data_IF_671239757277
#
_entry.id   IF_671239757277
#
_cell.length_a   1.000
_cell.length_b   1.000
_cell.length_c   1.000
_cell.angle_alpha   90.00
_cell.angle_beta   90.00
_cell.angle_gamma   90.00
#
_symmetry.space_group_name_H-M   'P 1'
#
loop_
_entity.id
_entity.type
_entity.pdbx_description
1 polymer ?
#
# COMPACT_ATOMS: atom_id res chain seq x y z
N UNK A 1 23.97 -20.06 6.13
CA UNK A 1 22.42 -19.49 6.34
C UNK A 1 22.14 -19.01 7.56
N UNK A 2 22.73 -19.95 8.36
CA UNK A 2 22.47 -18.45 9.91
C UNK A 2 22.84 -17.08 10.20
N UNK A 3 24.30 -16.85 9.55
CA UNK A 3 25.04 -15.34 9.54
C UNK A 3 24.54 -14.87 8.59
N UNK A 4 23.76 -15.26 7.50
CA UNK A 4 23.00 -14.89 6.14
C UNK A 4 21.78 -14.33 6.39
N UNK A 5 20.99 -15.03 7.15
CA UNK A 5 19.42 -15.06 7.55
C UNK A 5 19.48 -14.28 8.79
N UNK A 6 20.63 -13.95 9.64
CA UNK A 6 20.72 -12.63 10.61
C UNK A 6 21.33 -11.37 10.08
N UNK A 7 21.85 -11.17 8.75
CA UNK A 7 21.95 -10.23 8.47
C UNK A 7 21.10 -9.74 7.34
N UNK A 8 20.24 -10.28 6.81
CA UNK A 8 18.89 -10.35 5.88
C UNK A 8 17.85 -9.45 7.36
N UNK A 9 17.73 -9.97 8.37
CA UNK A 9 16.89 -9.73 9.60
C UNK A 9 17.30 -8.32 10.09
N UNK A 10 18.64 -8.06 10.07
CA UNK A 10 19.51 -6.38 10.48
C UNK A 10 19.16 -5.52 9.51
N UNK A 11 18.75 -6.00 8.00
CA UNK A 11 18.80 -4.95 7.27
C UNK A 11 17.45 -4.52 7.24
N UNK A 12 16.33 -5.36 7.02
CA UNK A 12 14.99 -5.20 6.91
C UNK A 12 14.67 -4.47 8.67
N UNK A 13 15.18 -4.45 9.61
CA UNK A 13 15.07 -4.01 10.82
C UNK A 13 15.47 -2.20 10.78
N UNK A 14 16.87 -2.05 10.59
CA UNK A 14 17.14 -0.30 10.04
C UNK A 14 16.62 0.03 8.85
N UNK A 15 16.02 -0.66 8.15
CA UNK A 15 15.68 0.00 6.53
C UNK A 15 13.95 0.49 7.09
N UNK A 16 13.14 -0.01 7.50
CA UNK A 16 12.10 0.49 8.47
C UNK A 16 10.69 0.49 7.61
N UNK A 17 10.94 0.32 5.88
CA UNK A 17 10.60 0.08 4.63
C UNK A 17 10.57 -1.22 3.86
N UNK A 18 9.05 -1.09 3.30
CA UNK A 18 9.16 -2.55 2.66
C UNK A 18 10.34 -2.70 1.53
N UNK A 19 11.61 -3.71 1.20
CA UNK A 19 12.49 -4.08 0.46
C UNK A 19 12.37 -5.28 -0.42
N UNK A 20 12.30 -4.75 -1.34
CA UNK A 20 11.76 -5.78 -2.57
C UNK A 20 13.28 -7.07 -2.38
N UNK A 21 13.15 -8.32 -3.48
CA UNK A 21 14.58 -9.33 -3.09
C UNK A 21 15.89 -8.88 -3.82
N UNK A 22 15.52 -7.69 -4.71
CA UNK A 22 16.46 -7.52 -5.34
C UNK A 22 17.27 -6.23 -4.71
N UNK A 23 16.46 -5.35 -3.97
CA UNK A 23 17.42 -4.42 -3.04
C UNK A 23 17.88 -5.26 -1.65
N UNK A 24 17.38 -6.15 -1.39
CA UNK A 24 17.97 -6.85 -0.27
C UNK A 24 19.32 -7.68 -0.50
N UNK A 25 19.28 -8.80 -1.80
CA UNK A 25 20.69 -8.82 -2.45
C UNK A 25 21.47 -8.04 -2.72
N UNK A 26 20.95 -6.99 -3.28
CA UNK A 26 22.04 -5.73 -3.45
C UNK A 26 22.66 -5.34 -2.25
N UNK A 27 22.19 -4.86 -1.18
CA UNK A 27 22.26 -4.37 0.16
C UNK A 27 23.78 -5.39 0.90
N UNK A 28 23.17 -6.72 1.03
CA UNK A 28 23.61 -7.44 1.91
C UNK A 28 24.95 -8.38 0.88
N UNK A 29 24.93 -7.96 -0.31
CA UNK A 29 25.86 -8.55 -1.65
C UNK A 29 25.61 -10.53 -1.87
N UNK A 30 24.17 -10.98 -1.43
CA UNK A 30 24.15 -12.10 -1.56
C UNK A 30 23.29 -12.04 -2.81
N UNK A 31 23.17 -14.06 -3.37
CA UNK A 31 22.28 -14.16 -4.27
C UNK A 31 21.29 -14.46 -4.29
N UNK A 32 19.91 -13.75 -5.04
CA UNK A 32 18.68 -13.83 -5.11
C UNK A 32 18.23 -14.83 -4.47
N UNK A 33 18.91 -16.07 -4.69
CA UNK A 33 18.17 -16.92 -4.23
C UNK A 33 18.74 -17.40 -2.66
N UNK A 34 19.86 -16.54 -2.35
CA UNK A 34 19.76 -16.89 -1.09
C UNK A 34 19.33 -16.04 -0.23
N UNK A 35 18.72 -14.90 -0.58
CA UNK A 35 17.99 -13.60 0.13
C UNK A 35 16.38 -14.89 0.00
N UNK A 36 15.85 -15.15 -0.89
CA UNK A 36 14.55 -16.02 -0.87
C UNK A 36 14.85 -17.12 0.31
N UNK A 37 15.95 -17.84 0.63
CA UNK A 37 16.08 -18.93 1.62
C UNK A 37 16.15 -17.99 3.41
N UNK A 38 16.78 -17.34 2.97
CA UNK A 38 16.80 -16.11 4.25
C UNK A 38 15.01 -15.81 4.83
N UNK A 39 14.90 -14.94 3.34
CA UNK A 39 13.13 -14.81 3.94
C UNK A 39 12.69 -15.78 4.88
N UNK A 40 12.24 -17.04 3.92
CA UNK A 40 12.02 -18.51 4.14
C UNK A 40 12.06 -18.54 5.59
N UNK A 41 13.32 -18.75 6.11
CA UNK A 41 13.83 -19.03 7.54
C UNK A 41 13.58 -17.64 8.26
N UNK A 42 13.36 -16.41 7.99
CA UNK A 42 12.42 -15.34 9.16
C UNK A 42 11.26 -15.24 9.21
N UNK A 43 10.77 -16.25 8.13
CA UNK A 43 9.04 -16.27 8.03
C UNK A 43 8.58 -17.45 8.80
N UNK A 44 9.50 -18.33 9.30
CA UNK A 44 9.57 -19.60 10.33
C UNK A 44 10.02 -18.83 11.63
N UNK A 45 10.95 -17.96 11.92
CA UNK A 45 11.31 -17.43 12.77
C UNK A 45 10.17 -16.76 13.37
N UNK A 46 9.92 -16.03 12.91
CA UNK A 46 8.42 -14.81 13.47
C UNK A 46 7.44 -15.16 13.34
N UNK A 47 7.22 -16.47 12.47
CA UNK A 47 5.57 -17.22 13.18
C UNK A 47 5.65 -17.36 14.33
N UNK A 48 6.68 -17.92 15.43
CA UNK A 48 6.86 -18.65 16.38
C UNK A 48 5.70 -17.40 17.60
N UNK A 49 4.87 -17.78 18.43
CA UNK A 49 3.89 -17.03 19.09
C UNK A 49 4.60 -16.18 20.28
N UNK A 50 5.87 -16.39 20.50
CA UNK A 50 6.12 -15.65 21.05
C UNK A 50 7.26 -14.46 20.86
N UNK A 51 7.16 -14.40 19.88
CA UNK A 51 7.72 -13.43 18.97
C UNK A 51 6.82 -12.02 18.69
N UNK A 52 7.63 -10.78 18.92
CA UNK A 52 6.54 -10.06 19.02
C UNK A 52 7.05 -8.91 17.40
N UNK A 53 7.36 -9.54 16.64
CA UNK A 53 7.41 -9.24 15.37
C UNK A 53 6.78 -10.29 14.32
N UNK A 54 6.48 -9.86 13.25
CA UNK A 54 6.12 -10.68 11.97
C UNK A 54 6.84 -9.74 10.69
N UNK A 55 7.55 -11.28 9.83
CA UNK A 55 7.90 -10.61 8.85
C UNK A 55 6.37 -10.41 7.36
N UNK A 56 6.32 -9.41 6.96
CA UNK A 56 5.18 -9.21 6.31
C UNK A 56 5.48 -8.44 4.84
N UNK A 57 4.99 -9.14 3.53
CA UNK A 57 5.53 -8.76 2.37
C UNK A 57 3.73 -7.33 2.25
N UNK A 58 4.71 -6.39 1.81
CA UNK A 58 3.79 -5.08 1.55
C UNK A 58 3.89 -4.37 0.32
N UNK A 59 3.15 -4.00 -0.84
CA UNK A 59 3.38 -3.63 -2.13
C UNK A 59 4.92 -4.18 -2.73
N UNK A 60 4.76 -5.91 -2.74
CA UNK A 60 5.91 -6.60 -2.87
C UNK A 60 7.32 -6.36 -2.23
N UNK A 61 7.45 -5.94 -1.38
CA UNK A 61 8.76 -5.88 -0.64
C UNK A 61 8.30 -6.58 0.48
N UNK A 62 9.19 -6.37 1.10
CA UNK A 62 9.53 -7.73 2.68
C UNK A 62 9.59 -6.33 3.68
N UNK A 63 8.91 -6.46 4.89
CA UNK A 63 9.50 -5.43 6.32
C UNK A 63 9.06 -6.38 7.51
N UNK A 64 9.86 -5.74 8.51
CA UNK A 64 9.42 -6.21 9.57
C UNK A 64 8.33 -5.04 10.31
N UNK A 65 7.50 -6.05 10.93
CA UNK A 65 6.31 -5.36 11.40
C UNK A 65 5.90 -5.83 13.22
N UNK A 66 5.58 -5.11 13.90
CA UNK A 66 5.14 -5.52 15.01
C UNK A 66 3.73 -6.29 14.68
N UNK A 67 3.69 -7.50 15.35
CA UNK A 67 2.19 -8.12 15.26
C UNK A 67 1.23 -7.22 15.21
N UNK A 68 0.10 -7.66 15.14
CA UNK A 68 -1.04 -6.66 15.42
C UNK A 68 -1.25 -6.28 16.00
N UNK A 69 -1.63 -7.70 17.34
CA UNK A 69 -2.44 -7.39 18.64
C UNK A 69 -1.51 -6.39 19.45
N UNK A 70 -0.16 -6.41 19.14
CA UNK A 70 0.76 -5.55 19.90
C UNK A 70 0.31 -3.94 19.47
N UNK A 71 1.23 -4.31 17.73
CA UNK A 71 0.90 -2.94 17.42
C UNK A 71 -0.77 -1.72 18.10
N UNK A 72 -1.54 -2.67 18.38
CA UNK A 72 -2.87 -1.86 18.82
C UNK A 72 -3.03 -1.31 20.02
N UNK A 73 -1.95 -1.78 21.05
CA UNK A 73 -1.22 -1.55 22.15
C UNK A 73 -0.21 -0.50 22.12
N UNK A 74 0.45 -0.59 21.44
CA UNK A 74 1.44 -0.05 20.97
C UNK A 74 1.48 1.40 19.91
N UNK A 75 0.18 1.55 19.54
CA UNK A 75 0.24 2.07 18.04
C UNK A 75 -0.32 4.09 18.79
N UNK A 76 -0.50 4.12 19.63
CA UNK A 76 -0.89 5.43 20.25
C UNK A 76 0.14 6.70 20.68
N UNK A 77 1.05 5.26 21.48
CA UNK A 77 3.07 5.77 21.36
C UNK A 77 3.55 5.87 20.45
N UNK A 78 3.57 4.60 19.93
CA UNK A 78 4.93 4.67 18.38
C UNK A 78 4.47 4.82 17.32
N UNK A 79 2.99 4.89 17.47
CA UNK A 79 2.25 5.57 15.68
C UNK A 79 2.71 7.01 15.52
N UNK A 80 3.08 7.13 14.53
CA UNK A 80 3.20 8.85 13.69
C UNK A 80 2.33 9.70 14.10
N UNK A 81 1.78 9.92 15.11
CA UNK A 81 1.23 11.35 15.54
C UNK A 81 0.45 11.87 14.60
N UNK A 82 1.23 12.10 13.54
CA UNK A 82 0.88 12.97 12.39
C UNK A 82 1.09 12.98 10.89
N UNK A 83 0.86 12.16 10.20
CA UNK A 83 0.89 11.84 9.26
C UNK A 83 0.06 11.85 8.15
N UNK A 84 -0.22 13.21 8.23
CA UNK A 84 -1.60 14.17 7.56
C UNK A 84 -2.71 13.56 7.22
N UNK A 85 -3.77 12.86 8.17
CA UNK A 85 -5.17 11.98 7.94
C UNK A 85 -5.55 12.63 7.21
N UNK A 86 -6.18 11.82 5.79
CA UNK A 86 -7.00 12.15 4.85
C UNK A 86 -8.09 13.43 5.33
N UNK A 87 -8.72 13.90 5.09
CA UNK A 87 -10.07 14.27 5.17
C UNK A 87 -11.05 13.61 4.79
N UNK A 88 -12.29 13.01 5.64
CA UNK A 88 -13.33 12.51 5.27
C UNK A 88 -13.31 12.40 3.55
N UNK A 89 -13.68 13.77 2.99
CA UNK A 89 -13.25 14.29 1.10
C UNK A 89 -12.23 13.17 1.06
N UNK A 90 -10.94 13.62 0.88
CA UNK A 90 -10.03 12.78 0.77
C UNK A 90 -9.90 11.42 0.63
N UNK A 91 -10.31 10.95 1.41
CA UNK A 91 -10.55 9.60 1.78
C UNK A 91 -11.70 8.74 0.63
N UNK A 92 -12.56 9.45 0.76
CA UNK A 92 -13.76 8.97 0.24
C UNK A 92 -13.52 9.21 -1.78
N UNK A 93 -12.92 10.37 -2.34
CA UNK A 93 -11.99 10.31 -3.63
C UNK A 93 -11.24 9.00 -3.83
N UNK A 94 -10.43 8.91 -2.91
CA UNK A 94 -9.22 7.76 -2.89
C UNK A 94 -9.67 6.77 -2.94
N UNK A 95 -11.08 6.54 -2.26
CA UNK A 95 -11.48 4.93 -2.25
C UNK A 95 -12.50 4.71 -3.93
N UNK A 96 -13.32 5.91 -4.25
CA UNK A 96 -13.35 6.03 -5.65
C UNK A 96 -12.52 5.26 -6.69
N UNK A 97 -11.27 6.07 -6.54
CA UNK A 97 -10.32 5.73 -7.41
C UNK A 97 -9.88 4.77 -7.29
N UNK A 98 -9.29 4.02 -6.00
CA UNK A 98 -8.91 2.33 -5.38
C UNK A 98 -9.25 1.40 -6.52
N UNK A 99 -11.19 1.56 -6.25
CA UNK A 99 -12.07 0.57 -6.86
C UNK A 99 -12.21 0.45 -8.10
N UNK A 100 -12.42 1.93 -8.86
CA UNK A 100 -13.21 2.32 -9.88
C UNK A 100 -11.51 2.74 -11.23
N UNK A 101 -10.51 2.45 -10.65
CA UNK A 101 -9.07 2.50 -11.60
C UNK A 101 -9.12 1.72 -12.58
N UNK A 102 -9.19 1.78 -14.27
CA UNK A 102 -8.63 3.52 -13.95
C UNK A 102 -9.87 4.08 -14.36
N UNK A 103 -9.90 5.66 -13.93
CA UNK A 103 -11.00 6.42 -13.88
C UNK A 103 -10.44 7.71 -14.01
N UNK A 104 -11.72 8.33 -14.32
CA UNK A 104 -11.97 10.17 -15.00
C UNK A 104 -11.65 10.49 -14.01
N UNK A 105 -11.52 12.28 -14.05
CA UNK A 105 -12.33 13.35 -12.96
C UNK A 105 -13.87 13.06 -12.99
N UNK A 106 -14.60 13.13 -14.22
CA UNK A 106 -15.83 13.36 -14.66
C UNK A 106 -16.58 12.30 -13.92
N UNK A 107 -16.24 11.19 -13.85
CA UNK A 107 -16.70 9.52 -13.20
C UNK A 107 -16.55 10.04 -12.40
N UNK A 108 -15.31 10.04 -11.37
CA UNK A 108 -15.39 10.75 -9.86
C UNK A 108 -16.38 11.54 -9.31
N UNK A 109 -16.73 12.57 -9.94
CA UNK A 109 -17.55 13.71 -9.60
C UNK A 109 -19.08 12.85 -9.79
N UNK A 110 -19.16 12.17 -10.27
CA UNK A 110 -20.55 11.19 -10.73
C UNK A 110 -20.96 10.43 -9.45
N UNK A 111 -20.02 10.03 -8.80
CA UNK A 111 -20.43 8.79 -7.82
C UNK A 111 -19.94 9.95 -6.22
N UNK A 112 -19.53 10.85 -6.56
CA UNK A 112 -19.12 11.72 -5.61
C UNK A 112 -20.37 12.55 -5.24
N UNK A 113 -21.08 12.85 -6.41
CA UNK A 113 -22.16 14.17 -6.91
C UNK A 113 -21.86 15.57 -6.25
N UNK A 114 -20.70 15.97 -6.29
CA UNK A 114 -19.30 16.66 -5.56
C UNK A 114 -18.16 17.27 -6.39
N UNK A 115 -17.95 17.83 -6.69
CA UNK A 115 -16.65 18.44 -7.24
C UNK A 115 -15.65 17.83 -6.79
N UNK A 116 -14.25 17.23 -7.51
CA UNK A 116 -13.35 16.35 -6.62
C UNK A 116 -11.77 17.47 -6.95
N UNK A 117 -11.41 18.55 -7.49
CA UNK A 117 -10.61 19.19 -8.51
C UNK A 117 -9.82 19.23 -7.18
N UNK A 118 -9.88 19.79 -5.84
CA UNK A 118 -9.24 19.86 -4.90
C UNK A 118 -8.64 18.68 -4.02
N UNK A 119 -9.39 17.66 -4.28
CA UNK A 119 -9.19 16.17 -3.40
C UNK A 119 -8.00 15.46 -4.79
N UNK A 120 -8.83 15.38 -6.09
CA UNK A 120 -7.46 15.00 -7.16
C UNK A 120 -5.96 15.73 -6.62
N UNK A 121 -5.56 16.94 -6.91
CA UNK A 121 -4.62 17.61 -6.56
C UNK A 121 -4.01 17.37 -5.49
N UNK A 122 -5.20 17.24 -4.10
CA UNK A 122 -3.93 16.67 -3.08
C UNK A 122 -3.76 15.59 -3.00
N UNK A 123 -4.25 14.20 -3.84
CA UNK A 123 -4.13 13.33 -3.58
C UNK A 123 -2.57 12.42 -4.44
N UNK A 124 -2.44 13.42 -5.72
CA UNK A 124 -1.49 13.43 -6.46
C UNK A 124 -0.48 13.98 -5.79
N UNK A 125 -0.48 14.80 -5.39
CA UNK A 125 0.68 15.82 -4.36
C UNK A 125 1.00 14.53 -3.06
N UNK A 126 0.37 14.24 -2.70
CA UNK A 126 0.53 13.26 -1.83
C UNK A 126 1.23 11.57 -2.12
N UNK A 127 1.44 11.56 -3.78
CA UNK A 127 1.79 10.50 -4.15
C UNK A 127 0.90 9.53 -4.42
N UNK A 128 -0.35 9.43 -3.76
CA UNK A 128 -1.69 7.81 -3.50
C UNK A 128 -1.90 7.79 -4.76
N UNK A 129 -2.04 8.72 -5.87
CA UNK A 129 -2.70 8.94 -7.31
C UNK A 129 -1.67 9.38 -8.16
N UNK A 130 -1.93 8.65 -9.16
CA UNK A 130 -1.33 9.20 -10.79
C UNK A 130 -2.46 9.51 -11.82
N UNK A 131 -2.11 10.05 -12.70
CA UNK A 131 -2.15 9.72 -14.26
C UNK A 131 -1.78 8.35 -14.84
N UNK A 132 -2.83 7.33 -15.16
CA UNK A 132 -2.49 6.01 -15.62
C UNK A 132 -2.76 6.07 -17.47
N UNK A 133 -3.46 7.42 -17.81
CA UNK A 133 -3.89 7.37 -19.20
C UNK A 133 -4.58 8.16 -19.30
N UNK A 134 -5.33 8.28 -20.64
CA UNK A 134 -6.61 9.19 -21.11
C UNK A 134 -7.44 7.89 -21.79
N UNK A 135 -8.45 8.56 -21.15
CA UNK A 135 -9.64 7.79 -22.40
C UNK A 135 -10.56 8.02 -23.26
N UNK A 136 -10.42 7.16 -24.10
CA UNK A 136 -10.66 6.96 -25.84
C UNK A 136 -12.34 8.02 -25.98
N UNK A 137 -12.07 8.57 -25.42
CA UNK A 137 -13.41 9.75 -25.99
C UNK A 137 -13.24 11.02 -26.14
N UNK A 138 -14.25 11.48 -26.50
CA UNK A 138 -14.14 13.02 -26.97
C UNK A 138 -13.63 13.82 -25.45
N UNK A 139 -12.88 14.65 -25.95
CA UNK A 139 -11.82 15.47 -25.34
C UNK A 139 -10.53 15.15 -24.68
N UNK A 140 -10.83 13.48 -24.78
CA UNK A 140 -9.93 12.88 -24.71
C UNK A 140 -8.81 12.92 -22.48
N UNK A 141 -10.31 13.04 -21.93
CA UNK A 141 -9.74 13.40 -20.45
C UNK A 141 -9.43 12.12 -19.39
N UNK A 142 -8.12 12.80 -18.75
CA UNK A 142 -7.26 11.83 -18.30
C UNK A 142 -7.73 10.94 -17.23
N UNK A 143 -7.19 9.83 -16.88
CA UNK A 143 -7.72 8.75 -15.86
C UNK A 143 -6.54 8.65 -14.76
N UNK A 144 -6.47 8.58 -13.62
CA UNK A 144 -6.10 8.66 -12.26
C UNK A 144 -6.24 6.68 -12.31
N UNK A 145 -5.08 6.65 -11.22
CA UNK A 145 -5.33 5.10 -10.67
C UNK A 145 -4.07 5.17 -9.13
N UNK A 146 -4.45 4.40 -8.66
CA UNK A 146 -3.32 4.53 -7.31
C UNK A 146 -1.91 4.39 -7.28
N UNK A 147 -1.09 4.44 -6.99
CA UNK A 147 0.68 4.46 -6.71
C UNK A 147 0.85 3.22 -5.83
N UNK A 148 2.22 3.19 -6.03
CA UNK A 148 3.09 1.78 -5.02
C UNK A 148 2.96 2.56 -3.30
N UNK A 149 3.10 4.25 -3.40
CA UNK A 149 2.61 4.84 -2.23
C UNK A 149 1.10 4.83 -1.55
N UNK A 150 -0.24 4.56 -2.27
CA UNK A 150 -0.77 3.85 -1.75
C UNK A 150 -0.88 2.53 -1.19
N UNK A 151 0.06 1.56 -1.86
CA UNK A 151 -0.17 0.33 -1.68
C UNK A 151 0.23 0.04 -0.34
N UNK A 152 1.62 0.89 0.07
CA UNK A 152 2.32 0.90 1.00
C UNK A 152 1.98 1.47 2.67
N UNK A 153 0.79 2.60 2.61
CA UNK A 153 -0.06 3.63 3.74
C UNK A 153 -0.71 2.52 3.97
N UNK A 154 -1.22 1.86 2.95
CA UNK A 154 -2.67 0.85 3.26
C UNK A 154 -2.07 -0.52 3.87
N UNK A 155 -0.58 -1.01 3.89
CA UNK A 155 -0.45 -2.35 3.75
C UNK A 155 -0.74 -3.26 2.71
N UNK A 156 -1.32 -2.87 1.73
CA UNK A 156 -1.37 -3.98 0.75
C UNK A 156 -0.42 -4.28 -0.27
N UNK A 157 -0.38 -5.44 -0.92
CA UNK A 157 0.65 -6.20 -1.86
C UNK A 157 -0.06 -5.74 -3.29
N UNK A 158 -1.30 -5.97 -3.74
CA UNK A 158 -1.96 -5.11 -4.63
C UNK A 158 -3.06 -4.68 -4.76
N UNK A 159 -3.30 -4.29 -5.58
CA UNK A 159 -5.01 -3.37 -5.79
C UNK A 159 -6.20 -4.60 -5.44
N UNK A 160 -6.02 -6.14 -5.83
CA UNK A 160 -6.80 -7.18 -5.63
C UNK A 160 -7.05 -7.14 -4.22
N UNK A 161 -6.01 -6.81 -3.05
CA UNK A 161 -5.85 -7.07 -2.09
C UNK A 161 -7.28 -6.05 -1.14
N UNK A 162 -7.98 -5.48 -1.62
CA UNK A 162 -8.81 -4.26 -1.27
C UNK A 162 -10.11 -5.14 -0.92
N UNK A 163 -10.62 -4.50 0.38
CA UNK A 163 -11.93 -5.72 1.04
C UNK A 163 -12.46 -5.78 -0.15
N UNK A 164 -13.72 -6.56 -0.26
CA UNK A 164 -15.01 -6.66 -1.10
C UNK A 164 -15.59 -5.61 -0.74
N UNK A 165 -16.56 -4.42 -1.47
CA UNK A 165 -17.51 -3.63 -1.43
C UNK A 165 -19.15 -4.58 -1.33
N UNK A 166 -19.56 -3.54 0.17
CA UNK A 166 -20.94 -4.30 0.24
C UNK A 166 -21.30 -3.69 -1.24
N UNK A 167 -23.26 -4.75 -1.29
CA UNK A 167 -24.02 -4.59 -2.44
C UNK A 167 -24.02 -3.13 -2.90
N UNK A 168 -24.54 -2.27 -1.68
CA UNK A 168 -24.75 -0.63 -1.86
C UNK A 168 -23.63 0.09 -2.41
N UNK A 169 -22.31 -0.25 -1.38
CA UNK A 169 -21.42 0.41 -2.25
C UNK A 169 -20.75 0.10 -3.37
N UNK A 170 -21.38 -1.34 -4.30
CA UNK A 170 -20.74 -2.25 -5.34
C UNK A 170 -22.01 -1.05 -6.18
N UNK A 171 -23.03 -0.99 -6.40
CA UNK A 171 -24.59 -0.26 -6.92
C UNK A 171 -24.07 1.00 -7.51
N UNK A 172 -23.50 1.84 -6.08
CA UNK A 172 -22.83 3.20 -6.24
C UNK A 172 -21.64 3.23 -7.24
N UNK A 173 -20.83 2.37 -7.48
CA UNK A 173 -19.23 2.54 -7.91
C UNK A 173 -19.67 2.13 -9.22
N UNK A 174 -21.09 1.08 -9.60
CA UNK A 174 -21.18 0.98 -11.26
C UNK A 174 -22.09 2.16 -11.75
N UNK A 175 -22.78 2.80 -11.39
CA UNK A 175 -23.44 4.13 -11.98
C UNK A 175 -22.79 5.22 -12.94
N UNK A 176 -21.00 4.87 -12.85
CA UNK A 176 -20.42 5.45 -13.20
C UNK A 176 -19.70 5.22 -13.68
N UNK A 177 -19.71 3.91 -14.78
CA UNK A 177 -18.73 3.12 -15.88
C UNK A 177 -19.45 3.52 -16.93
#
# INVERSE_FOLDING_TARGET
MEKETALIEAILFLEGEPLDENALAKISELSKDVVLLCIDALHKKYKEEHSGFELVQISGGWVLSPKKDLWDFLKERYGKKNEARLSKAAMETLSIIAYSQPITRSEIEAIRGVSADNMIRLLVERNFIREVGKKDIPGKPVQFGTTKDFLKFFRLNSIADLPKLDETESERFELAR
#
